data_IF_506382099063
#
_entry.id   IF_506382099063
#
_cell.length_a   1.000
_cell.length_b   1.000
_cell.length_c   1.000
_cell.angle_alpha   90.00
_cell.angle_beta   90.00
_cell.angle_gamma   90.00
#
_symmetry.space_group_name_H-M   'P 1'
#
loop_
_entity.id
_entity.type
_entity.pdbx_description
1 polymer ?
#
# COMPACT_ATOMS: atom_id res chain seq x y z
N UNK A 1 -29.37 0.96 30.38
CA UNK A 1 -29.22 1.13 28.70
C UNK A 1 -27.66 1.19 28.54
N UNK A 2 -27.16 -0.11 28.16
CA UNK A 2 -25.48 -0.33 28.09
C UNK A 2 -25.81 -2.07 28.37
N UNK A 3 -24.95 -2.52 27.26
CA UNK A 3 -25.15 -4.03 26.61
C UNK A 3 -26.11 -4.59 25.66
N UNK A 4 -25.37 -4.29 24.45
CA UNK A 4 -26.05 -5.06 23.36
C UNK A 4 -24.80 -5.43 22.11
N UNK A 5 -23.71 -5.23 21.93
CA UNK A 5 -22.77 -5.24 20.99
C UNK A 5 -21.67 -6.20 21.22
N UNK A 6 -21.79 -7.46 22.58
CA UNK A 6 -20.96 -8.17 22.71
C UNK A 6 -21.14 -9.81 22.44
N UNK A 7 -22.35 -10.20 22.03
CA UNK A 7 -23.17 -11.07 21.49
C UNK A 7 -23.00 -11.91 20.00
N UNK A 8 -22.09 -11.25 19.40
CA UNK A 8 -21.73 -12.16 18.02
C UNK A 8 -20.27 -12.88 18.49
N UNK A 9 -19.88 -12.95 19.01
CA UNK A 9 -18.05 -13.59 18.80
C UNK A 9 -17.96 -14.74 19.72
N UNK A 10 -19.00 -14.89 20.72
CA UNK A 10 -19.14 -15.88 21.47
C UNK A 10 -19.68 -16.90 20.84
N UNK A 11 -20.91 -17.00 20.18
CA UNK A 11 -21.38 -18.11 19.71
C UNK A 11 -20.69 -18.84 18.42
N UNK A 12 -19.77 -18.59 17.83
CA UNK A 12 -19.09 -18.66 16.46
C UNK A 12 -18.10 -20.15 17.63
N UNK A 13 -17.17 -19.36 19.02
CA UNK A 13 -16.11 -20.28 19.67
C UNK A 13 -17.07 -21.45 20.52
N UNK A 14 -18.17 -21.15 20.53
CA UNK A 14 -18.83 -22.64 21.09
C UNK A 14 -19.47 -23.67 19.93
N UNK A 15 -19.54 -23.35 18.89
CA UNK A 15 -19.87 -24.37 17.92
C UNK A 15 -18.48 -24.98 17.94
N UNK A 16 -17.57 -24.01 18.13
CA UNK A 16 -15.82 -24.43 17.86
C UNK A 16 -15.53 -25.47 18.90
N UNK A 17 -16.00 -25.09 20.19
CA UNK A 17 -15.45 -26.17 21.21
C UNK A 17 -16.61 -27.83 21.23
N UNK A 18 -17.38 -27.12 20.64
CA UNK A 18 -18.12 -28.82 20.70
C UNK A 18 -18.12 -29.58 19.43
N UNK A 19 -17.21 -28.63 18.02
CA UNK A 19 -16.89 -29.69 17.36
C UNK A 19 -15.94 -30.37 18.36
N UNK A 20 -14.54 -29.68 18.30
CA UNK A 20 -13.62 -30.11 19.14
C UNK A 20 -14.08 -31.69 20.03
N UNK A 21 -15.18 -31.48 21.15
CA UNK A 21 -15.56 -32.73 22.01
C UNK A 21 -15.71 -33.71 21.17
N UNK A 22 -16.15 -33.45 19.92
CA UNK A 22 -17.28 -34.51 19.14
C UNK A 22 -15.52 -35.64 19.03
N UNK A 23 -14.52 -34.73 18.14
CA UNK A 23 -13.40 -35.48 17.88
C UNK A 23 -12.46 -36.39 19.16
N UNK A 24 -12.23 -35.67 20.07
CA UNK A 24 -11.69 -36.44 21.27
C UNK A 24 -12.55 -37.41 21.90
N UNK A 25 -13.99 -38.33 21.53
CA UNK A 25 -14.96 -39.32 22.12
C UNK A 25 -14.46 -40.38 20.87
N UNK A 26 -13.82 -39.99 20.18
CA UNK A 26 -13.55 -40.84 18.79
C UNK A 26 -12.18 -41.66 19.36
N UNK A 27 -11.39 -41.51 20.28
CA UNK A 27 -9.81 -42.14 20.53
C UNK A 27 -10.16 -42.81 21.57
N UNK A 28 -11.05 -43.50 21.87
CA UNK A 28 -11.44 -45.09 22.67
C UNK A 28 -11.56 -45.83 21.99
N UNK A 29 -10.84 -46.81 20.78
CA UNK A 29 -11.05 -48.17 20.38
C UNK A 29 -9.78 -48.42 19.40
N UNK A 30 -8.68 -49.01 20.64
CA UNK A 30 -7.63 -50.31 19.53
C UNK A 30 -6.85 -49.67 19.09
N UNK A 31 -5.33 -49.92 19.84
CA UNK A 31 -4.56 -51.16 19.29
C UNK A 31 -3.90 -50.59 18.09
N UNK A 32 -1.91 -50.50 18.55
CA UNK A 32 -1.22 -51.28 17.74
C UNK A 32 -0.59 -50.68 16.75
N UNK A 33 0.55 -49.50 16.87
CA UNK A 33 1.92 -49.57 16.42
C UNK A 33 1.90 -50.07 14.87
N UNK A 34 2.20 -48.76 14.32
CA UNK A 34 3.16 -48.43 13.08
C UNK A 34 2.56 -47.45 12.65
N UNK A 35 1.99 -46.06 13.38
CA UNK A 35 1.28 -45.00 13.02
C UNK A 35 2.37 -43.94 13.63
N UNK A 36 3.71 -44.11 14.37
CA UNK A 36 4.19 -43.20 15.10
C UNK A 36 4.98 -42.28 14.36
N UNK A 37 5.64 -42.69 13.02
CA UNK A 37 6.49 -41.66 11.99
C UNK A 37 5.12 -40.53 11.47
N UNK A 38 4.11 -41.95 10.66
CA UNK A 38 3.35 -41.16 10.00
C UNK A 38 1.95 -39.80 10.69
N UNK A 39 2.04 -40.20 11.66
CA UNK A 39 1.61 -38.86 12.52
C UNK A 39 2.34 -37.66 13.17
N UNK A 40 3.72 -37.78 13.27
CA UNK A 40 4.39 -36.58 13.49
C UNK A 40 5.01 -36.20 11.75
N UNK A 41 4.85 -36.63 10.55
CA UNK A 41 4.95 -36.18 9.29
C UNK A 41 3.31 -35.36 8.98
N UNK A 42 1.95 -36.27 9.51
CA UNK A 42 0.88 -35.27 9.59
C UNK A 42 0.98 -33.96 10.35
N UNK A 43 1.46 -34.49 11.67
CA UNK A 43 1.51 -32.84 12.29
C UNK A 43 2.26 -31.83 12.00
N UNK A 44 3.49 -32.11 11.08
CA UNK A 44 4.61 -30.96 10.60
C UNK A 44 3.59 -30.90 9.33
N UNK A 45 2.91 -31.20 8.36
CA UNK A 45 1.88 -31.22 7.16
C UNK A 45 1.00 -30.24 7.91
N UNK A 46 0.15 -30.28 9.39
CA UNK A 46 -0.98 -29.81 9.52
C UNK A 46 -0.53 -28.26 9.79
N UNK A 47 0.02 -28.31 10.77
CA UNK A 47 1.14 -26.93 11.21
C UNK A 47 1.73 -26.07 9.88
N UNK A 48 1.88 -26.59 8.85
CA UNK A 48 2.31 -26.09 7.49
C UNK A 48 0.82 -25.52 7.11
N UNK A 49 -0.36 -26.21 7.27
CA UNK A 49 -1.66 -25.92 6.63
C UNK A 49 -2.32 -24.98 7.41
N UNK A 50 -2.22 -24.51 8.47
CA UNK A 50 -2.49 -23.66 9.34
C UNK A 50 -1.48 -22.16 9.34
N UNK A 51 -0.27 -21.86 8.93
CA UNK A 51 0.58 -21.01 8.48
C UNK A 51 -0.68 -20.85 6.89
N UNK A 52 -0.85 -21.45 6.22
CA UNK A 52 -1.58 -21.29 5.18
C UNK A 52 -2.67 -20.69 4.97
N UNK A 53 -3.41 -21.37 5.83
CA UNK A 53 -5.14 -20.70 6.35
C UNK A 53 -4.81 -19.05 6.93
N UNK A 54 -3.98 -18.98 8.10
CA UNK A 54 -3.76 -17.44 8.39
C UNK A 54 -3.26 -16.66 6.96
N UNK A 55 -2.34 -17.28 6.55
CA UNK A 55 -2.15 -16.04 4.91
C UNK A 55 -3.93 -16.43 4.45
N UNK A 56 -4.36 -17.55 3.70
CA UNK A 56 -5.49 -17.71 2.82
C UNK A 56 -6.41 -16.05 3.63
N UNK A 57 -6.56 -16.17 4.53
CA UNK A 57 -7.49 -15.48 5.67
C UNK A 57 -7.07 -13.89 5.00
N UNK A 58 -5.74 -13.80 5.68
CA UNK A 58 -4.92 -12.15 5.25
C UNK A 58 -5.26 -11.67 3.54
N UNK A 59 -5.23 -12.99 2.79
CA UNK A 59 -5.07 -12.70 1.42
C UNK A 59 -6.63 -12.52 1.23
N UNK A 60 -7.91 -12.82 1.82
CA UNK A 60 -9.05 -12.50 1.05
C UNK A 60 -9.18 -10.93 1.80
N UNK A 61 -8.52 -10.73 2.72
CA UNK A 61 -8.68 -9.58 2.93
C UNK A 61 -7.56 -8.45 2.88
N UNK A 62 -7.44 -8.51 1.64
CA UNK A 62 -6.41 -7.22 1.58
C UNK A 62 -6.95 -5.87 1.22
N UNK A 63 -7.49 -5.40 2.28
CA UNK A 63 -7.65 -3.73 2.69
C UNK A 63 -6.81 -3.13 2.64
N UNK A 64 -6.56 -1.85 2.58
CA UNK A 64 -5.95 -0.81 3.39
C UNK A 64 -5.53 -0.98 4.54
N UNK A 65 -4.12 -0.89 4.68
CA UNK A 65 -3.87 -1.14 5.75
C UNK A 65 -3.68 0.65 6.55
N UNK A 66 -4.42 0.61 7.60
CA UNK A 66 -4.20 1.88 9.01
C UNK A 66 -2.67 1.72 9.99
N UNK A 67 -1.55 2.87 9.85
CA UNK A 67 -0.98 2.84 10.29
C UNK A 67 -0.86 4.03 11.09
N UNK A 68 0.45 4.34 11.88
CA UNK A 68 0.48 5.50 12.60
C UNK A 68 2.02 5.94 13.23
N UNK A 69 2.91 6.67 12.16
CA UNK A 69 4.42 7.22 12.93
C UNK A 69 3.76 7.73 14.33
N UNK A 70 4.49 7.75 15.34
CA UNK A 70 4.94 8.61 16.32
C UNK A 70 3.73 9.43 16.76
N UNK A 71 2.43 8.64 16.46
CA UNK A 71 1.13 9.57 17.51
C UNK A 71 0.52 10.48 15.72
N UNK A 72 1.13 10.39 14.66
CA UNK A 72 0.78 11.01 13.35
C UNK A 72 -0.09 10.09 12.72
N UNK A 73 -1.29 10.77 11.84
CA UNK A 73 -1.65 10.00 11.11
C UNK A 73 -1.21 10.13 9.87
N UNK A 74 -0.39 10.94 9.58
CA UNK A 74 0.10 11.56 7.98
C UNK A 74 0.96 10.52 7.50
N UNK A 75 0.69 9.02 7.57
CA UNK A 75 1.73 8.15 6.50
C UNK A 75 2.34 8.37 5.73
N UNK A 76 1.90 9.30 4.66
CA UNK A 76 2.15 9.32 3.55
C UNK A 76 3.63 10.79 3.64
N UNK A 77 3.47 11.38 4.94
CA UNK A 77 4.58 12.00 4.96
C UNK A 77 5.92 11.73 5.01
N UNK A 78 5.74 10.46 5.92
CA UNK A 78 6.75 9.53 6.03
C UNK A 78 7.15 8.06 5.43
N UNK A 79 6.35 8.21 4.12
CA UNK A 79 6.57 6.66 3.40
C UNK A 79 6.68 7.02 2.16
N UNK A 80 7.19 6.99 1.24
CA UNK A 80 6.80 6.79 -0.56
C UNK A 80 6.78 5.19 -1.02
N UNK A 81 5.59 5.25 -1.62
CA UNK A 81 5.19 3.51 -1.85
C UNK A 81 5.21 3.82 -3.35
N UNK A 82 5.76 2.98 -3.59
CA UNK A 82 5.62 2.60 -5.63
C UNK A 82 5.80 1.31 -5.82
N UNK A 83 5.32 0.85 -7.13
CA UNK A 83 5.49 -0.70 -7.97
C UNK A 83 6.71 -1.11 -7.75
N UNK A 84 7.45 -0.01 -7.66
CA UNK A 84 9.15 -0.92 -7.56
C UNK A 84 9.64 -0.72 -6.33
N UNK A 85 9.20 -0.22 -5.25
CA UNK A 85 10.01 -0.03 -4.09
C UNK A 85 9.46 1.01 -3.10
N UNK A 86 9.57 0.76 -1.81
CA UNK A 86 8.74 1.58 -0.72
C UNK A 86 9.99 2.40 -0.09
N UNK A 87 9.70 3.32 0.46
CA UNK A 87 10.81 4.20 1.22
C UNK A 87 10.43 4.41 2.10
N UNK A 88 10.93 4.47 3.70
CA UNK A 88 10.27 5.11 4.69
C UNK A 88 11.30 5.42 5.48
N UNK A 89 10.98 6.30 6.35
CA UNK A 89 11.61 7.02 7.58
C UNK A 89 12.32 6.88 8.09
N UNK A 90 13.56 6.81 8.77
CA UNK A 90 14.27 6.45 9.64
C UNK A 90 13.66 7.06 11.03
N UNK A 91 13.91 6.10 11.82
CA UNK A 91 13.15 6.87 13.54
C UNK A 91 11.58 6.20 13.59
N UNK A 92 10.88 5.54 12.91
CA UNK A 92 9.50 4.88 13.05
C UNK A 92 9.70 3.99 14.46
N UNK A 93 8.37 3.27 15.21
CA UNK A 93 8.08 2.66 15.77
C UNK A 93 8.54 1.02 15.00
N UNK A 94 8.97 -0.19 15.45
CA UNK A 94 8.77 -1.61 14.90
C UNK A 94 7.47 -1.76 14.56
N UNK A 95 6.49 -1.37 15.03
CA UNK A 95 4.83 -1.48 14.57
C UNK A 95 4.65 -0.68 13.17
N UNK A 96 5.27 0.33 13.08
CA UNK A 96 5.15 1.22 11.71
C UNK A 96 5.78 0.18 10.89
N UNK A 97 7.29 -0.45 10.57
CA UNK A 97 7.92 -1.38 10.17
C UNK A 97 7.54 -2.29 9.88
N UNK A 98 6.58 -3.04 10.61
CA UNK A 98 6.37 -4.69 10.56
C UNK A 98 5.32 -4.40 9.77
N UNK A 99 4.41 -3.49 10.11
CA UNK A 99 3.29 -3.40 8.76
C UNK A 99 3.41 -2.91 7.44
N UNK A 100 4.37 -2.37 7.16
CA UNK A 100 5.35 -2.69 5.43
C UNK A 100 5.87 -3.80 5.54
N UNK A 101 6.44 -4.60 6.28
CA UNK A 101 7.70 -5.81 6.01
C UNK A 101 6.50 -6.52 5.75
N UNK A 102 4.86 -6.83 6.69
CA UNK A 102 4.29 -7.64 6.09
C UNK A 102 3.62 -7.91 5.63
N UNK A 103 3.07 -6.72 4.54
CA UNK A 103 2.73 -6.43 3.18
C UNK A 103 3.74 -6.84 1.83
N UNK A 104 4.75 -5.86 2.11
CA UNK A 104 5.12 -5.63 1.26
C UNK A 104 6.72 -6.64 0.92
N UNK A 105 7.22 -6.91 2.32
CA UNK A 105 8.96 -7.56 2.24
C UNK A 105 8.69 -8.96 1.36
N UNK A 106 7.80 -9.50 0.66
CA UNK A 106 7.93 -10.54 0.07
C UNK A 106 8.18 -10.25 -1.82
N UNK A 107 7.64 -8.52 -1.98
CA UNK A 107 7.65 -8.42 -3.52
C UNK A 107 8.06 -7.23 -3.77
N UNK A 108 8.51 -6.18 -2.74
CA UNK A 108 9.51 -4.92 -3.09
C UNK A 108 10.30 -4.76 -2.10
N UNK A 109 11.25 -3.72 -2.47
CA UNK A 109 12.67 -3.65 -1.37
C UNK A 109 12.00 -2.56 0.03
N UNK A 110 12.28 -2.76 0.76
CA UNK A 110 11.65 -1.54 1.67
C UNK A 110 13.12 -0.89 2.20
N UNK A 111 13.53 0.15 1.84
CA UNK A 111 14.52 0.96 2.29
C UNK A 111 14.11 2.05 3.00
N UNK A 112 14.55 1.83 4.37
CA UNK A 112 14.57 2.78 5.70
C UNK A 112 15.92 3.96 5.28
N UNK A 113 15.31 5.01 4.56
CA UNK A 113 16.31 6.36 4.93
C UNK A 113 15.76 7.67 5.33
N UNK A 114 16.73 8.65 5.72
CA UNK A 114 16.44 10.10 5.25
C UNK A 114 16.69 10.87 4.34
N UNK A 115 16.19 12.26 4.09
CA UNK A 115 16.56 12.95 2.92
C UNK A 115 16.96 13.92 3.90
N UNK A 116 18.05 14.83 3.65
CA UNK A 116 18.11 15.55 3.89
C UNK A 116 18.33 15.59 5.55
N UNK A 117 18.78 14.77 6.17
CA UNK A 117 18.54 14.52 7.41
C UNK A 117 17.12 14.67 8.06
N UNK A 118 16.46 15.06 7.32
CA UNK A 118 14.87 14.66 8.18
C UNK A 118 14.49 13.65 7.65
N UNK A 119 13.13 13.58 8.45
CA UNK A 119 12.30 12.20 8.35
C UNK A 119 11.30 12.34 7.58
N UNK A 120 10.88 12.94 6.86
CA UNK A 120 9.64 13.62 6.00
C UNK A 120 9.78 13.04 4.10
N UNK A 121 10.32 12.04 3.93
CA UNK A 121 10.79 11.55 3.22
C UNK A 121 9.48 11.32 1.97
N UNK A 122 8.66 11.09 2.27
CA UNK A 122 7.56 10.97 1.46
C UNK A 122 7.09 12.45 0.81
N UNK A 123 7.47 12.98 1.30
CA UNK A 123 6.74 14.86 1.18
C UNK A 123 8.58 15.30 0.02
N UNK A 124 9.79 15.06 0.56
CA UNK A 124 10.97 15.54 -0.50
C UNK A 124 10.82 14.92 -1.37
N UNK A 125 10.74 13.50 -1.57
CA UNK A 125 10.85 12.55 -2.98
C UNK A 125 9.17 12.34 -3.85
N UNK A 126 10.05 12.51 -4.87
CA UNK A 126 8.37 11.73 -5.56
C UNK A 126 9.15 10.90 -6.58
N UNK A 127 8.40 9.59 -7.13
CA UNK A 127 9.24 8.61 -7.53
C UNK A 127 7.98 7.61 -8.31
N UNK A 128 8.37 6.68 -9.31
CA UNK A 128 7.65 5.57 -9.85
C UNK A 128 8.27 4.55 -10.35
N UNK A 129 7.85 3.51 -10.92
CA UNK A 129 8.80 2.16 -10.92
C UNK A 129 10.01 2.31 -11.69
N UNK A 130 10.25 3.64 -12.08
CA UNK A 130 11.25 3.56 -13.25
C UNK A 130 12.26 4.86 -12.73
N UNK A 131 11.69 5.48 -11.69
CA UNK A 131 12.62 6.55 -11.12
C UNK A 131 12.45 7.40 -9.96
N UNK A 132 13.55 7.77 -8.79
CA UNK A 132 13.07 8.26 -8.08
C UNK A 132 13.46 9.91 -7.82
N UNK A 133 13.42 10.56 -7.80
CA UNK A 133 13.79 12.30 -8.05
C UNK A 133 13.57 12.50 -5.80
N UNK A 134 15.07 12.74 -6.12
CA UNK A 134 15.07 13.55 -4.02
C UNK A 134 15.82 15.10 -4.60
N UNK A 135 15.44 15.72 -3.40
CA UNK A 135 15.59 16.96 -3.71
C UNK A 135 17.60 17.30 -3.63
N UNK A 136 17.96 18.21 -3.73
CA UNK A 136 19.44 18.70 -3.97
C UNK A 136 20.08 18.80 -2.37
N UNK A 137 19.36 18.78 -1.57
CA UNK A 137 19.42 19.12 -0.10
C UNK A 137 20.15 17.48 0.25
N UNK A 138 19.57 16.38 -0.17
CA UNK A 138 20.29 14.84 -0.06
C UNK A 138 21.32 14.86 -0.13
N UNK A 139 22.31 14.50 1.10
CA UNK A 139 23.29 13.96 1.13
C UNK A 139 23.79 12.94 0.43
N UNK A 140 25.39 12.83 -0.07
CA UNK A 140 26.13 12.05 -0.90
C UNK A 140 25.82 10.36 -0.04
N UNK A 141 26.22 10.18 1.21
CA UNK A 141 25.63 9.08 1.78
C UNK A 141 24.36 8.48 1.72
N UNK A 142 22.91 9.59 2.19
CA UNK A 142 21.74 8.92 1.79
C UNK A 142 21.82 8.52 0.49
N UNK A 143 22.42 9.29 -0.90
CA UNK A 143 21.71 8.91 -2.16
C UNK A 143 22.96 7.68 -2.05
N UNK A 144 24.01 7.44 -2.22
CA UNK A 144 24.60 6.23 -1.98
C UNK A 144 23.83 5.22 -1.49
N UNK A 145 23.26 4.88 -0.38
CA UNK A 145 22.71 4.24 0.20
C UNK A 145 21.62 4.15 -0.72
N UNK A 146 20.23 4.94 -1.04
CA UNK A 146 19.66 4.57 -1.62
C UNK A 146 20.09 3.71 -3.04
N UNK A 147 20.75 4.06 -3.82
CA UNK A 147 21.63 3.56 -5.01
C UNK A 147 21.50 2.00 -4.72
N UNK A 148 22.31 1.89 -3.54
CA UNK A 148 22.51 0.41 -2.94
C UNK A 148 21.25 -0.50 -2.94
N UNK A 149 20.26 0.02 -2.51
CA UNK A 149 18.92 -0.41 -1.86
C UNK A 149 17.75 -0.52 -3.11
N UNK A 150 17.99 0.08 -3.92
CA UNK A 150 17.08 0.20 -5.05
C UNK A 150 17.38 -0.64 -6.02
N UNK A 151 16.22 -1.58 -6.58
CA UNK A 151 16.36 -2.41 -7.64
C UNK A 151 17.48 -0.92 -8.97
N UNK A 152 18.04 -2.04 -9.82
CA UNK A 152 19.18 -0.82 -11.03
C UNK A 152 18.29 -0.28 -12.38
N UNK A 153 17.24 -0.85 -11.91
CA UNK A 153 16.08 -0.36 -13.29
C UNK A 153 15.79 0.95 -12.77
N UNK A 154 15.67 1.71 -11.22
CA UNK A 154 15.48 3.11 -10.60
C UNK A 154 16.49 3.74 -10.77
N UNK A 155 16.50 4.89 -12.14
CA UNK A 155 16.95 5.75 -12.21
C UNK A 155 17.20 6.88 -10.53
N UNK A 156 18.28 6.92 -10.04
CA UNK A 156 18.07 8.03 -8.71
C UNK A 156 18.31 9.69 -9.25
N UNK A 157 17.96 10.38 -9.10
CA UNK A 157 18.25 11.72 -9.99
C UNK A 157 17.64 13.19 -8.52
N UNK A 158 19.01 13.64 -8.07
CA UNK A 158 18.76 15.22 -7.44
C UNK A 158 18.26 16.26 -8.39
N UNK A 159 17.26 16.57 -7.71
CA UNK A 159 16.63 18.01 -8.45
C UNK A 159 16.40 18.93 -7.46
N UNK A 160 17.23 20.28 -8.48
CA UNK A 160 17.25 21.78 -7.54
C UNK A 160 15.80 22.17 -8.14
N UNK A 161 15.03 22.06 -7.17
CA UNK A 161 13.79 22.54 -7.25
C UNK A 161 13.77 23.99 -5.64
N UNK A 162 13.45 24.95 -6.25
CA UNK A 162 13.29 26.11 -5.37
C UNK A 162 11.77 26.74 -4.94
N UNK A 163 10.60 26.03 -5.45
CA UNK A 163 9.40 26.50 -5.22
C UNK A 163 9.00 25.55 -3.85
N UNK A 164 8.73 24.40 -3.52
CA UNK A 164 8.46 23.33 -2.45
C UNK A 164 9.12 21.85 -2.55
N UNK A 165 8.84 21.11 -2.01
CA UNK A 165 9.18 20.02 -1.92
C UNK A 165 8.67 18.85 -3.03
N UNK A 166 9.80 18.45 -3.78
CA UNK A 166 9.11 17.32 -4.90
C UNK A 166 8.10 16.95 -4.76
N UNK A 167 7.45 15.79 -3.33
CA UNK A 167 6.49 14.65 -2.80
C UNK A 167 4.91 16.04 -2.83
N UNK A 168 5.57 17.34 -3.05
CA UNK A 168 4.16 18.54 -2.80
C UNK A 168 3.80 19.13 -4.17
N UNK A 169 5.31 19.10 -4.84
CA UNK A 169 4.56 19.26 -6.52
C UNK A 169 4.77 18.84 -7.27
N UNK A 170 4.78 16.80 -7.34
CA UNK A 170 4.62 16.07 -8.20
C UNK A 170 3.87 14.76 -7.30
N UNK A 171 2.70 14.71 -8.51
CA UNK A 171 1.73 13.55 -8.04
C UNK A 171 2.01 12.77 -9.29
N UNK A 172 2.58 11.54 -9.41
CA UNK A 172 2.87 10.15 -10.33
C UNK A 172 2.41 9.22 -10.20
N UNK A 173 2.15 8.69 -11.71
CA UNK A 173 1.67 6.91 -11.61
C UNK A 173 3.03 6.52 -12.17
N UNK A 174 2.67 5.51 -13.06
CA UNK A 174 3.60 5.11 -13.85
C UNK A 174 4.06 5.47 -15.42
N UNK A 175 2.67 6.16 -15.90
CA UNK A 175 2.49 6.18 -17.25
C UNK A 175 2.40 8.02 -17.44
N UNK A 176 1.86 8.50 -16.38
CA UNK A 176 1.30 10.05 -16.37
C UNK A 176 1.75 10.64 -14.70
N UNK A 177 2.71 12.06 -14.61
CA UNK A 177 2.48 12.67 -13.73
C UNK A 177 1.94 13.77 -13.91
N UNK A 178 1.44 14.70 -13.07
CA UNK A 178 0.78 15.93 -12.55
C UNK A 178 2.57 16.65 -12.34
N UNK A 179 2.55 17.62 -12.64
CA UNK A 179 3.09 19.06 -11.65
C UNK A 179 2.67 20.28 -11.27
N UNK A 180 3.35 21.09 -10.70
CA UNK A 180 3.14 22.36 -10.39
C UNK A 180 3.00 22.82 -11.23
N UNK A 181 2.03 24.33 -11.30
CA UNK A 181 2.16 24.91 -12.90
C UNK A 181 3.39 25.88 -13.31
N UNK A 182 3.68 26.26 -12.18
CA UNK A 182 5.10 27.19 -12.27
C UNK A 182 6.43 26.56 -11.86
N UNK A 183 6.36 25.03 -12.35
CA UNK A 183 7.47 24.48 -12.48
C UNK A 183 8.21 24.85 -13.39
N UNK A 184 9.84 24.90 -13.35
CA UNK A 184 10.56 25.32 -14.59
C UNK A 184 10.70 24.10 -15.51
N UNK A 185 10.71 25.03 -16.97
CA UNK A 185 11.05 23.84 -18.24
C UNK A 185 12.16 22.34 -18.08
N UNK A 186 13.08 23.00 -17.63
CA UNK A 186 14.35 22.41 -17.44
C UNK A 186 14.34 21.04 -15.81
N UNK A 187 13.32 21.30 -15.22
CA UNK A 187 12.88 20.49 -14.31
C UNK A 187 11.55 19.43 -14.53
N UNK A 188 10.81 19.81 -15.30
CA UNK A 188 9.77 19.35 -15.91
C UNK A 188 10.43 18.32 -17.18
N UNK A 189 11.57 18.51 -18.48
CA UNK A 189 11.91 17.69 -18.61
C UNK A 189 12.44 16.95 -17.90
N UNK A 190 13.42 17.16 -17.02
CA UNK A 190 14.07 15.45 -16.17
C UNK A 190 13.52 14.96 -15.45
N UNK A 191 12.32 15.51 -15.41
CA UNK A 191 11.02 14.78 -14.31
C UNK A 191 10.72 13.59 -15.39
N UNK A 192 10.22 14.53 -16.52
CA UNK A 192 9.73 13.10 -17.96
C UNK A 192 10.61 12.00 -18.32
N UNK A 193 11.93 12.53 -18.24
CA UNK A 193 12.84 11.86 -18.54
C UNK A 193 13.44 10.27 -17.63
N UNK A 194 13.75 11.06 -16.46
CA UNK A 194 14.33 10.24 -15.11
C UNK A 194 12.60 9.16 -15.04
N UNK A 195 11.28 9.79 -14.65
CA UNK A 195 10.69 9.05 -14.43
C UNK A 195 9.98 8.22 -15.64
N UNK A 196 10.41 8.68 -17.33
CA UNK A 196 9.47 8.15 -18.18
C UNK A 196 8.40 8.11 -18.40
N UNK A 197 7.47 9.14 -18.04
CA UNK A 197 6.29 9.48 -17.95
C UNK A 197 5.64 10.95 -18.84
N UNK A 198 4.47 11.38 -19.27
CA UNK A 198 4.03 12.34 -19.56
C UNK A 198 3.39 13.34 -18.43
N UNK A 199 4.03 14.59 -18.56
CA UNK A 199 4.21 15.50 -17.31
C UNK A 199 3.03 16.50 -17.79
N UNK A 200 1.97 16.70 -17.02
CA UNK A 200 1.20 17.68 -17.34
C UNK A 200 1.06 18.85 -15.84
N UNK A 201 1.23 19.94 -16.16
CA UNK A 201 0.51 21.00 -15.40
C UNK A 201 -0.60 21.28 -15.49
N UNK A 202 -1.03 21.13 -13.95
CA UNK A 202 -2.44 20.91 -13.69
C UNK A 202 -2.74 21.55 -12.34
N UNK A 203 -3.98 22.23 -11.65
CA UNK A 203 -4.38 22.41 -10.46
C UNK A 203 -5.01 20.99 -10.03
N UNK A 204 -5.42 21.11 -8.80
CA UNK A 204 -6.80 20.05 -7.83
C UNK A 204 -7.25 21.37 -7.07
N UNK A 205 -8.36 21.54 -7.31
CA UNK A 205 -9.76 22.14 -6.54
C UNK A 205 -9.00 23.93 -6.67
N UNK A 206 -8.73 24.15 -7.45
CA UNK A 206 -7.59 25.36 -7.13
C UNK A 206 -6.48 25.34 -6.49
N UNK A 207 -6.10 24.41 -5.75
CA UNK A 207 -4.68 24.17 -5.62
C UNK A 207 -3.06 23.85 -6.07
N UNK A 208 -2.10 24.65 -6.22
CA UNK A 208 -0.93 24.19 -6.94
C UNK A 208 -0.06 23.01 -6.66
N UNK A 209 -0.77 22.75 -5.24
CA UNK A 209 0.08 21.63 -4.97
C UNK A 209 -0.40 20.16 -4.85
N UNK A 210 -0.44 19.50 -6.51
CA UNK A 210 -0.97 18.44 -6.79
C UNK A 210 -0.57 17.57 -5.73
N UNK A 211 0.39 17.07 -5.64
CA UNK A 211 1.01 16.12 -4.76
C UNK A 211 0.87 15.45 -3.56
N UNK A 212 0.33 16.82 -2.64
CA UNK A 212 -0.62 17.14 -1.73
C UNK A 212 -2.08 16.66 -1.59
N UNK A 213 -2.80 17.16 -2.49
CA UNK A 213 -3.68 16.82 -2.91
C UNK A 213 -4.89 15.86 -3.30
N UNK A 214 -3.78 15.24 -4.12
CA UNK A 214 -3.85 13.66 -4.64
C UNK A 214 -3.25 12.54 -4.28
N UNK A 215 -3.58 11.32 -4.68
CA UNK A 215 -2.95 10.41 -4.19
C UNK A 215 -3.17 9.47 -5.47
N UNK A 216 -2.39 8.97 -6.94
CA UNK A 216 -2.26 8.06 -7.69
C UNK A 216 -2.11 6.78 -7.34
N UNK A 217 -2.13 6.24 -7.98
CA UNK A 217 -2.10 5.07 -8.92
C UNK A 217 -1.90 4.32 -10.42
N UNK A 218 -2.04 3.35 -10.83
CA UNK A 218 -2.08 2.60 -12.31
C UNK A 218 -3.67 2.94 -12.61
N UNK A 219 -4.53 2.02 -10.90
CA UNK A 219 -5.95 2.05 -11.44
C UNK A 219 -6.93 3.22 -11.19
N UNK A 220 -6.62 3.84 -10.20
CA UNK A 220 -7.42 4.73 -9.88
C UNK A 220 -6.40 5.89 -9.00
N UNK A 221 -7.61 6.99 -8.93
CA UNK A 221 -6.74 7.97 -7.96
C UNK A 221 -7.62 9.15 -6.85
N UNK A 222 -7.32 9.36 -5.81
CA UNK A 222 -8.49 10.14 -4.91
C UNK A 222 -7.91 11.52 -5.02
N UNK A 223 -8.62 12.29 -5.23
CA UNK A 223 -8.14 13.75 -5.48
C UNK A 223 -9.37 14.88 -4.09
N UNK A 224 -8.92 15.82 -3.99
CA UNK A 224 -9.46 16.90 -3.11
C UNK A 224 -10.79 16.93 -2.91
N UNK A 225 -11.81 16.65 -1.74
CA UNK A 225 -12.86 16.79 -1.95
C UNK A 225 -13.99 17.77 -2.37
N UNK A 226 -13.03 19.15 -2.30
CA UNK A 226 -13.81 20.17 -3.06
C UNK A 226 -13.50 20.36 -4.80
N UNK A 227 -13.28 19.48 -5.25
CA UNK A 227 -12.59 19.56 -6.71
C UNK A 227 -14.24 19.22 -7.52
N UNK A 228 -14.25 19.90 -8.22
CA UNK A 228 -15.74 20.31 -9.24
C UNK A 228 -15.88 18.74 -9.97
N UNK A 229 -16.65 18.55 -10.18
CA UNK A 229 -17.06 17.17 -11.00
C UNK A 229 -16.74 17.36 -12.92
N UNK A 230 -16.67 18.43 -13.16
CA UNK A 230 -15.66 19.07 -14.52
C UNK A 230 -14.49 18.57 -14.33
N UNK A 231 -13.96 19.52 -13.25
CA UNK A 231 -11.86 19.22 -12.93
C UNK A 231 -12.34 17.67 -13.28
N UNK A 232 -12.84 17.07 -12.55
CA UNK A 232 -12.88 14.98 -12.19
C UNK A 232 -12.87 14.76 -13.30
N UNK A 233 -13.70 15.02 -14.37
CA UNK A 233 -13.76 14.54 -15.77
C UNK A 233 -12.80 14.49 -16.08
N UNK A 234 -12.65 16.21 -16.51
CA UNK A 234 -11.20 16.23 -17.30
C UNK A 234 -10.10 15.52 -16.31
N UNK A 235 -9.67 15.62 -15.14
CA UNK A 235 -8.15 14.98 -14.83
C UNK A 235 -8.22 13.34 -15.10
N UNK A 236 -9.78 12.69 -14.93
CA UNK A 236 -9.85 11.29 -15.50
C UNK A 236 -9.21 11.18 -17.16
N UNK A 237 -10.05 11.78 -17.73
CA UNK A 237 -9.68 11.92 -19.18
C UNK A 237 -8.46 12.25 -19.74
N UNK A 238 -7.50 12.93 -18.65
CA UNK A 238 -6.15 13.33 -18.86
C UNK A 238 -5.15 12.02 -18.24
N UNK A 239 -5.82 11.44 -17.10
CA UNK A 239 -5.06 10.71 -16.17
C UNK A 239 -5.07 9.12 -16.98
N UNK A 240 -6.49 9.29 -17.53
CA UNK A 240 -6.84 7.60 -17.90
C UNK A 240 -6.98 6.50 -17.17
N UNK A 241 -7.23 7.24 -15.91
CA UNK A 241 -7.62 6.40 -14.41
C UNK A 241 -9.10 6.97 -14.20
N UNK A 242 -9.65 6.41 -13.18
CA UNK A 242 -11.29 6.65 -12.65
C UNK A 242 -10.40 7.70 -11.17
N UNK A 243 -10.98 8.39 -11.14
CA UNK A 243 -10.87 9.72 -10.06
C UNK A 243 -12.33 9.65 -9.47
N UNK A 244 -12.01 9.58 -7.91
CA UNK A 244 -13.00 10.10 -7.14
C UNK A 244 -12.67 11.10 -6.21
N UNK A 245 -13.70 12.40 -5.77
CA UNK A 245 -13.00 13.20 -4.46
C UNK A 245 -13.28 12.46 -3.38
N UNK A 246 -12.75 12.58 -2.29
CA UNK A 246 -12.90 11.88 -1.11
C UNK A 246 -11.81 12.56 0.12
N UNK A 247 -11.89 12.09 1.38
CA UNK A 247 -10.71 12.45 2.59
C UNK A 247 -10.36 11.76 3.26
N UNK A 248 -9.09 11.53 4.06
CA UNK A 248 -8.67 10.62 4.69
C UNK A 248 -8.81 10.93 6.09
N UNK A 249 -8.15 10.16 7.16
CA UNK A 249 -8.13 10.68 8.81
C UNK A 249 -9.13 11.22 8.94
N UNK A 250 -10.70 11.11 9.08
CA UNK A 250 -12.04 11.51 9.14
C UNK A 250 -12.24 13.12 9.11
N UNK A 251 -12.12 13.26 7.37
CA UNK A 251 -11.76 14.56 7.16
C UNK A 251 -10.85 15.38 6.28
N UNK A 252 -10.13 14.54 6.70
CA UNK A 252 -8.91 15.28 5.92
C UNK A 252 -8.38 15.78 4.61
N UNK A 253 -8.34 16.49 4.11
CA UNK A 253 -8.10 17.26 2.92
C UNK A 253 -7.09 16.75 2.03
N UNK A 254 -5.96 16.79 3.13
CA UNK A 254 -4.62 16.37 2.43
C UNK A 254 -4.48 14.85 2.14
N UNK A 255 -5.20 14.53 1.08
CA UNK A 255 -4.72 13.25 1.21
C UNK A 255 -3.69 12.60 0.86
N UNK A 256 -2.49 13.12 0.00
CA UNK A 256 -0.95 12.86 0.01
C UNK A 256 -0.60 12.77 1.32
N UNK A 257 -1.07 13.26 2.55
CA UNK A 257 -0.46 13.19 3.73
C UNK A 257 -1.10 12.07 4.03
N UNK A 258 -2.33 11.42 4.41
CA UNK A 258 -2.65 10.76 4.98
C UNK A 258 -2.90 9.16 4.13
N UNK A 259 -2.15 9.11 3.49
CA UNK A 259 -2.50 7.98 2.61
C UNK A 259 -0.77 7.71 1.25
N UNK A 260 -0.58 6.55 1.57
CA UNK A 260 0.06 5.98 -0.20
C UNK A 260 -0.65 4.59 -0.39
N UNK A 261 -0.25 4.77 -1.78
CA UNK A 261 -0.79 3.41 -2.20
C UNK A 261 0.24 3.10 -3.52
N UNK A 262 -0.14 1.80 -3.97
CA UNK A 262 0.60 1.09 -5.15
C UNK A 262 -0.77 0.56 -5.52
N UNK A 263 -0.47 -0.21 -6.63
CA UNK A 263 -1.12 -1.14 -7.68
C UNK A 263 -2.19 -2.20 -6.79
N UNK A 264 -1.54 -2.44 -5.55
CA UNK A 264 -2.37 -3.81 -4.88
C UNK A 264 -2.27 -3.47 -3.28
N UNK A 265 -1.39 -2.72 -3.11
CA UNK A 265 -1.88 -2.16 -1.15
C UNK A 265 -2.46 -0.41 -1.01
N UNK A 266 -2.59 -0.62 -0.01
CA UNK A 266 -2.70 1.13 0.45
C UNK A 266 -2.38 0.85 2.32
N UNK A 267 -1.35 2.63 2.44
CA UNK A 267 -1.63 2.10 3.87
C UNK A 267 -2.04 3.60 3.76
N UNK A 268 -2.77 3.79 4.99
CA UNK A 268 -3.59 5.21 5.25
C UNK A 268 -3.40 5.02 6.93
N UNK A 269 -3.52 6.60 7.11
CA UNK A 269 -3.64 6.87 8.16
C UNK A 269 -4.77 6.14 9.47
N UNK A 270 -4.36 5.89 11.06
CA UNK A 270 -5.00 5.04 11.47
C UNK A 270 -6.84 6.13 11.82
N UNK A 271 -7.19 6.82 11.96
CA UNK A 271 -7.99 7.87 11.86
C UNK A 271 -8.70 7.51 10.71
N UNK A 272 -8.26 7.32 10.17
CA UNK A 272 -9.09 6.60 8.59
C UNK A 272 -11.18 5.83 9.05
N UNK A 273 -11.68 6.37 8.32
CA UNK A 273 -12.93 5.75 9.15
C UNK A 273 -13.04 4.76 7.70
N UNK A 274 -14.14 3.86 8.09
CA UNK A 274 -14.84 2.57 7.53
C UNK A 274 -15.52 3.10 6.42
N UNK A 275 -16.00 4.34 6.01
CA UNK A 275 -16.46 4.47 5.07
C UNK A 275 -15.31 4.99 3.98
N UNK A 276 -14.66 6.19 4.34
CA UNK A 276 -13.15 6.67 3.59
C UNK A 276 -12.09 5.36 3.02
N UNK A 277 -12.03 4.23 4.17
CA UNK A 277 -11.65 2.94 3.52
C UNK A 277 -12.13 2.21 2.43
N UNK A 278 -13.63 2.16 2.41
CA UNK A 278 -14.82 2.01 1.78
C UNK A 278 -14.24 1.97 -0.34
N UNK A 279 -14.35 3.40 -0.21
CA UNK A 279 -13.80 4.52 -1.45
C UNK A 279 -12.66 4.03 -1.67
N UNK A 280 -11.48 4.17 -0.97
CA UNK A 280 -10.36 3.75 -0.96
C UNK A 280 -10.25 2.29 -1.60
N UNK A 281 -10.69 1.13 -1.02
CA UNK A 281 -10.52 -0.47 -1.35
C UNK A 281 -10.88 -0.13 -2.98
N UNK A 282 -12.31 0.87 -3.16
CA UNK A 282 -12.68 0.54 -4.37
C UNK A 282 -13.14 1.44 -5.64
N UNK A 283 -12.05 2.43 -5.52
CA UNK A 283 -11.06 2.98 -6.50
C UNK A 283 -9.95 2.99 -6.56
N UNK A 284 -9.18 1.77 -5.89
CA UNK A 284 -7.78 1.53 -5.82
C UNK A 284 -7.76 -0.33 -6.65
N UNK A 285 -9.31 -0.82 -6.92
CA UNK A 285 -9.18 -1.69 -7.14
C UNK A 285 -8.45 -2.89 -6.32
N UNK A 286 -8.20 -2.72 -4.77
CA UNK A 286 -7.40 -3.75 -4.38
C UNK A 286 -7.38 -4.99 -4.00
N UNK A 287 -8.52 -5.43 -4.03
CA UNK A 287 -9.50 -6.29 -3.79
C UNK A 287 -9.40 -7.02 -5.26
N UNK A 288 -9.21 -6.95 -6.15
CA UNK A 288 -9.17 -7.24 -7.59
C UNK A 288 -7.76 -7.77 -7.78
N UNK A 289 -6.74 -7.41 -7.01
CA UNK A 289 -5.60 -7.61 -7.64
C UNK A 289 -5.22 -9.27 -7.54
N UNK A 290 -5.64 -9.89 -6.93
CA UNK A 290 -5.24 -11.18 -6.43
C UNK A 290 -6.34 -12.65 -7.15
N UNK A 291 -7.38 -12.43 -7.69
CA UNK A 291 -8.39 -13.49 -8.32
C UNK A 291 -8.02 -14.46 -9.19
N UNK A 292 -6.79 -13.79 -10.18
CA UNK A 292 -6.90 -14.94 -11.15
C UNK A 292 -5.93 -15.76 -10.87
N UNK A 293 -4.79 -15.86 -9.98
CA UNK A 293 -4.20 -17.24 -9.75
C UNK A 293 -4.36 -17.84 -9.05
N UNK A 294 -4.92 -17.84 -8.16
CA UNK A 294 -6.35 -18.89 -7.08
C UNK A 294 -7.51 -19.88 -7.88
N UNK A 295 -7.81 -19.24 -8.64
CA UNK A 295 -9.10 -19.44 -9.40
C UNK A 295 -8.38 -20.19 -10.40
N UNK A 296 -7.57 -20.03 -11.18
CA UNK A 296 -6.82 -21.02 -12.12
C UNK A 296 -6.08 -22.22 -11.56
N UNK A 297 -5.35 -22.19 -10.02
CA UNK A 297 -4.76 -23.27 -9.26
C UNK A 297 -6.17 -23.84 -8.51
N UNK A 298 -7.03 -23.84 -7.97
CA UNK A 298 -8.15 -23.92 -7.76
C UNK A 298 -8.86 -24.77 -9.13
N UNK A 299 -8.85 -24.49 -10.14
CA UNK A 299 -9.44 -24.71 -11.66
C UNK A 299 -8.34 -26.26 -12.01
N UNK A 300 -6.82 -25.95 -11.83
CA UNK A 300 -6.58 -27.38 -11.95
C UNK A 300 -6.31 -27.93 -11.17
N UNK A 301 -5.79 -27.93 -9.77
CA UNK A 301 -6.68 -28.67 -8.73
C UNK A 301 -7.49 -29.52 -8.85
N UNK A 302 -8.57 -29.02 -9.31
CA UNK A 302 -10.44 -29.53 -9.57
C UNK A 302 -10.24 -30.44 -10.97
N UNK A 303 -9.58 -30.00 -11.57
CA UNK A 303 -9.12 -30.61 -12.86
C UNK A 303 -8.40 -32.28 -12.63
N UNK A 304 -7.25 -31.74 -11.83
CA UNK A 304 -6.31 -33.67 -11.81
C UNK A 304 -7.18 -34.41 -10.56
N UNK A 305 -8.33 -34.19 -10.36
CA UNK A 305 -8.85 -34.85 -9.11
C UNK A 305 -10.04 -35.42 -9.82
N UNK A 306 -10.38 -35.47 -11.24
CA UNK A 306 -11.21 -36.28 -12.33
C UNK A 306 -10.40 -36.70 -13.57
N UNK A 307 -9.14 -36.14 -13.60
CA UNK A 307 -8.38 -37.73 -14.71
C UNK A 307 -7.87 -39.22 -14.19
#
# INVERSE_FOLDING_TARGET
>A
MRRQWVFLSYSSLWLYESLWRSIDEYRIANRIDTMTHHIHLIHLRLTSIQVDRAKFIAFIFLMATRLQFENNCEVGVFSKLTNAYCLVAIGGSENFYSAFESELADVIPIVKTSLGGTRIIGRLCAGNKNGLLVPHTTTDQELQHLRNSLPDAVVVQRIEERLSALGNCIACNDHVALAHTDLDKETEEIIADVLGVEVFRQTIAGNILVGSYCALSNRGGIVHPHTSVEDLDELSTLLQVPLVAGTVNRGSEVIGAGMTVNDWTAFCGSDTTATELSVIDSIFKLREAQPSSIVDEMRKSLIDTYV
#
